data_IF_664746689598
#
_entry.id   IF_664746689598
#
_cell.length_a   1.000
_cell.length_b   1.000
_cell.length_c   1.000
_cell.angle_alpha   90.00
_cell.angle_beta   90.00
_cell.angle_gamma   90.00
#
_symmetry.space_group_name_H-M   'P 1'
#
loop_
_entity.id
_entity.type
_entity.pdbx_description
1 polymer ?
#
# COMPACT_ATOMS: atom_id res chain seq x y z
N UNK A 1 -21.58 32.56 1.60
CA UNK A 1 -21.88 31.61 0.38
C UNK A 1 -20.61 31.79 -0.53
N UNK A 2 -20.24 30.05 -0.24
CA UNK A 2 -19.05 30.08 -0.94
C UNK A 2 -19.00 29.44 -2.34
N UNK A 3 -19.00 30.32 -3.17
CA UNK A 3 -18.58 30.00 -4.58
C UNK A 3 -18.16 28.92 -4.70
N UNK A 4 -18.33 27.51 -5.07
CA UNK A 4 -17.68 26.51 -5.38
C UNK A 4 -17.11 26.62 -7.09
N UNK A 5 -15.96 26.76 -7.19
CA UNK A 5 -14.79 27.07 -8.87
C UNK A 5 -14.92 25.81 -9.60
N UNK A 6 -15.31 25.28 -10.80
CA UNK A 6 -15.62 24.34 -11.32
C UNK A 6 -14.07 23.66 -11.94
N UNK A 7 -13.98 22.31 -11.45
CA UNK A 7 -12.68 21.92 -11.21
C UNK A 7 -12.92 21.29 -12.94
N UNK A 8 -11.51 21.66 -13.13
CA UNK A 8 -11.16 20.89 -14.41
C UNK A 8 -10.76 19.45 -14.88
N UNK A 9 -10.75 18.51 -16.01
CA UNK A 9 -11.07 17.11 -16.29
C UNK A 9 -9.12 16.65 -15.82
N UNK A 10 -9.23 16.32 -14.52
CA UNK A 10 -7.76 15.74 -14.15
C UNK A 10 -8.08 16.17 -12.36
N UNK A 11 -8.54 17.12 -11.80
CA UNK A 11 -8.91 16.82 -10.25
C UNK A 11 -9.92 17.05 -9.41
N UNK A 12 -9.77 16.14 -8.35
CA UNK A 12 -10.48 16.55 -7.04
C UNK A 12 -10.13 15.54 -5.84
N UNK A 13 -8.49 16.13 -5.73
CA UNK A 13 -8.64 16.03 -4.10
C UNK A 13 -9.76 16.73 -3.67
N UNK A 14 -10.76 15.75 -3.37
CA UNK A 14 -12.06 16.35 -2.08
C UNK A 14 -11.29 17.52 -0.84
N UNK A 15 -11.92 17.88 -0.18
CA UNK A 15 -11.52 18.62 0.99
C UNK A 15 -11.43 17.33 1.84
N UNK A 16 -12.60 16.14 1.72
CA UNK A 16 -12.72 15.22 2.52
C UNK A 16 -11.96 14.47 2.20
N UNK A 17 -11.52 13.89 1.51
CA UNK A 17 -10.36 12.84 0.83
C UNK A 17 -9.22 12.73 1.93
N UNK A 18 -9.16 11.75 3.29
CA UNK A 18 -8.11 11.72 3.74
C UNK A 18 -6.71 11.81 3.10
N UNK A 19 -5.57 12.50 3.53
CA UNK A 19 -4.38 11.94 3.16
C UNK A 19 -3.32 10.67 3.97
N UNK A 20 -3.37 9.82 3.21
CA UNK A 20 -2.73 7.97 3.86
C UNK A 20 -1.27 8.43 3.26
N UNK A 21 -0.43 7.88 4.20
CA UNK A 21 1.28 7.34 4.28
C UNK A 21 1.30 6.55 3.23
N UNK A 22 1.38 6.26 1.87
CA UNK A 22 1.68 5.13 1.00
C UNK A 22 3.04 4.74 0.66
N UNK A 23 3.82 3.58 1.10
CA UNK A 23 5.27 2.75 0.82
C UNK A 23 5.28 3.20 -0.44
N UNK A 24 6.54 3.53 -0.81
CA UNK A 24 6.94 4.01 -2.21
C UNK A 24 8.94 3.64 -2.07
N UNK A 25 8.86 2.37 -3.18
CA UNK A 25 8.32 1.19 -3.36
C UNK A 25 7.14 0.32 -2.65
N UNK A 26 6.31 -0.28 -3.06
CA UNK A 26 5.23 -1.10 -2.23
C UNK A 26 5.98 -1.77 -1.04
N UNK A 27 5.29 -2.13 -0.39
CA UNK A 27 5.71 -2.66 0.95
C UNK A 27 6.20 -3.93 0.95
N UNK A 28 5.25 -4.50 0.68
CA UNK A 28 5.32 -5.98 -0.34
C UNK A 28 6.14 -6.44 -0.90
N UNK A 29 7.06 -5.16 -1.19
CA UNK A 29 8.37 -5.33 -2.27
C UNK A 29 9.55 -5.45 -1.97
N UNK A 30 9.33 -4.52 -0.94
CA UNK A 30 10.48 -4.38 0.02
C UNK A 30 10.41 -5.61 0.90
N UNK A 31 9.31 -6.31 1.35
CA UNK A 31 9.83 -7.37 2.65
C UNK A 31 10.43 -8.70 1.47
N UNK A 32 9.96 -8.63 0.19
CA UNK A 32 10.66 -9.76 -0.27
C UNK A 32 11.73 -9.87 -1.14
N UNK A 33 12.34 -8.26 -1.20
CA UNK A 33 13.48 -7.82 -1.15
C UNK A 33 14.44 -8.19 -0.42
N UNK A 34 14.20 -7.55 0.69
CA UNK A 34 14.98 -7.93 2.28
C UNK A 34 15.11 -9.18 2.75
N UNK A 35 14.36 -10.50 2.28
CA UNK A 35 14.26 -11.96 2.64
C UNK A 35 14.90 -12.07 1.35
N UNK A 36 15.15 -12.06 0.20
CA UNK A 36 15.78 -12.48 -0.55
C UNK A 36 17.69 -12.26 -0.29
N UNK A 37 17.72 -10.86 -0.33
CA UNK A 37 19.22 -10.48 0.28
C UNK A 37 19.37 -11.40 1.40
N UNK A 38 18.79 -11.39 2.65
CA UNK A 38 18.87 -12.13 3.56
C UNK A 38 19.16 -13.28 3.49
N UNK A 39 18.52 -14.38 1.93
CA UNK A 39 18.81 -15.64 2.04
C UNK A 39 17.70 -16.45 2.81
N UNK A 40 17.31 -15.87 4.48
CA UNK A 40 16.49 -16.81 4.70
C UNK A 40 15.17 -15.95 5.48
N UNK A 41 14.31 -17.16 5.95
CA UNK A 41 12.73 -16.39 6.22
C UNK A 41 13.06 -14.89 7.30
N UNK A 42 11.99 -13.83 7.21
CA UNK A 42 12.31 -12.86 7.86
C UNK A 42 11.67 -12.94 9.43
N UNK A 43 11.98 -12.60 10.43
CA UNK A 43 11.32 -12.23 11.78
C UNK A 43 10.60 -11.13 11.97
N UNK A 44 9.59 -11.26 13.00
CA UNK A 44 8.52 -10.45 13.09
C UNK A 44 9.48 -8.60 12.84
N UNK A 45 10.49 -8.75 14.36
CA UNK A 45 11.48 -7.38 14.19
C UNK A 45 12.19 -7.11 12.92
N UNK A 46 12.44 -7.58 11.64
CA UNK A 46 13.03 -7.27 10.85
C UNK A 46 11.55 -7.30 9.75
N UNK A 47 10.31 -7.62 9.65
CA UNK A 47 9.48 -7.07 9.13
C UNK A 47 8.58 -6.03 9.30
N UNK A 48 9.06 -5.21 10.87
CA UNK A 48 8.59 -4.04 11.03
C UNK A 48 9.86 -3.23 11.12
N UNK A 49 10.93 -3.79 11.48
CA UNK A 49 12.05 -2.62 10.59
C UNK A 49 11.96 -1.95 9.07
N UNK A 50 11.54 -3.20 8.42
CA UNK A 50 11.46 -2.78 6.61
C UNK A 50 10.45 -1.35 6.92
N UNK A 51 9.18 -1.83 7.46
CA UNK A 51 8.42 -0.75 7.74
C UNK A 51 8.45 0.55 8.43
N UNK A 52 8.96 0.49 9.42
CA UNK A 52 9.44 1.92 9.77
C UNK A 52 10.19 2.62 9.33
N UNK A 53 11.61 1.80 8.36
CA UNK A 53 12.10 2.31 7.73
C UNK A 53 11.97 2.96 6.28
N UNK A 54 10.77 2.39 5.99
CA UNK A 54 9.72 2.78 4.47
C UNK A 54 10.05 4.16 3.97
N UNK A 55 10.06 4.73 3.13
CA UNK A 55 9.77 6.06 2.35
C UNK A 55 8.35 6.17 1.81
N UNK A 56 7.78 7.17 2.56
CA UNK A 56 6.48 6.85 2.46
C UNK A 56 5.95 8.27 1.67
N UNK A 57 5.09 8.24 0.65
CA UNK A 57 4.55 9.38 0.33
C UNK A 57 2.88 9.75 0.90
N UNK A 58 2.93 10.79 1.17
CA UNK A 58 1.62 11.49 1.44
C UNK A 58 0.43 11.72 -0.14
N UNK A 59 -0.37 10.57 -0.08
CA UNK A 59 -1.31 10.82 -1.40
C UNK A 59 -3.28 10.85 -0.88
N UNK A 60 -3.92 11.52 -1.59
CA UNK A 60 -5.07 11.29 -0.89
C UNK A 60 -5.89 9.63 -1.24
N UNK A 61 -6.72 9.12 -0.15
CA UNK A 61 -7.05 7.76 -0.21
C UNK A 61 -7.57 6.99 -1.46
N UNK A 62 -8.46 8.42 -2.28
CA UNK A 62 -8.78 7.70 -3.46
C UNK A 62 -7.64 7.52 -4.83
N UNK A 63 -6.44 8.37 -4.41
CA UNK A 63 -5.29 8.32 -5.46
C UNK A 63 -4.49 6.52 -4.80
N UNK A 64 -3.97 6.69 -3.31
CA UNK A 64 -3.84 4.87 -3.13
C UNK A 64 -5.14 3.71 -4.37
N UNK A 65 -6.12 3.85 -3.72
CA UNK A 65 -6.76 2.90 -4.20
C UNK A 65 -6.73 2.60 -6.19
N UNK A 66 -6.71 4.01 -7.02
CA UNK A 66 -6.20 4.01 -7.84
C UNK A 66 -4.75 3.41 -8.18
N UNK A 67 -3.79 3.62 -6.78
CA UNK A 67 -2.66 2.88 -7.25
C UNK A 67 -2.67 1.20 -7.31
N UNK A 68 -3.57 0.80 -6.00
CA UNK A 68 -3.53 -0.43 -6.17
C UNK A 68 -3.88 -1.35 -7.54
N UNK A 69 -5.18 -0.66 -8.29
CA UNK A 69 -5.63 -0.76 -9.41
C UNK A 69 -4.90 -1.36 -10.38
N UNK A 70 -4.46 0.25 -10.63
CA UNK A 70 -2.84 0.00 -11.45
C UNK A 70 -2.10 -0.74 -11.16
N UNK A 71 -1.69 -0.92 -10.09
CA UNK A 71 -0.90 -2.38 -9.82
C UNK A 71 -1.54 -3.75 -10.07
N UNK A 72 -2.41 -4.24 -9.70
CA UNK A 72 -3.31 -5.04 -9.65
C UNK A 72 -3.47 -5.70 -8.47
N UNK A 73 -2.71 -5.52 -7.37
CA UNK A 73 -2.83 -5.91 -6.29
C UNK A 73 -2.97 -4.27 -5.26
N UNK A 74 -3.64 -5.12 -4.06
CA UNK A 74 -3.38 -4.11 -3.10
C UNK A 74 -1.86 -4.36 -1.93
N UNK A 75 -1.22 -3.50 -1.78
CA UNK A 75 -0.13 -3.19 -0.97
C UNK A 75 -0.19 -3.67 0.32
N UNK A 76 0.66 -4.33 1.53
CA UNK A 76 0.17 -5.10 2.16
C UNK A 76 -0.06 -4.16 3.76
N UNK A 77 -0.78 -4.81 4.42
CA UNK A 77 -1.19 -3.25 5.30
C UNK A 77 -0.12 -3.18 6.84
N UNK A 78 0.04 -1.93 6.65
CA UNK A 78 1.35 -1.21 7.95
C UNK A 78 0.71 -1.43 8.89
N UNK A 79 -0.46 -2.15 9.13
CA UNK A 79 -0.76 -1.64 10.75
C UNK A 79 -1.88 -3.23 11.09
N UNK A 80 -1.22 -4.33 10.06
CA UNK A 80 -1.38 -6.05 10.12
C UNK A 80 -0.14 -6.48 9.45
N UNK A 81 0.88 -6.00 9.54
CA UNK A 81 1.87 -6.19 7.99
C UNK A 81 2.60 -8.04 8.52
N UNK A 82 2.85 -8.09 9.94
CA UNK A 82 3.47 -9.06 9.97
C UNK A 82 2.22 -10.58 9.76
N UNK A 83 1.12 -10.26 10.09
CA UNK A 83 -0.09 -11.49 9.89
C UNK A 83 -0.45 -11.86 8.44
N UNK A 84 -0.34 -10.36 7.39
CA UNK A 84 -0.06 -10.26 6.42
C UNK A 84 0.69 -11.09 4.98
N UNK A 85 1.76 -10.91 6.31
CA UNK A 85 3.21 -11.52 5.68
C UNK A 85 3.31 -12.86 5.57
N UNK A 86 3.17 -13.42 6.53
CA UNK A 86 2.50 -14.64 7.25
C UNK A 86 1.71 -15.63 6.36
N UNK A 87 0.79 -14.94 5.80
CA UNK A 87 -0.40 -15.42 5.50
C UNK A 87 0.31 -15.57 4.04
N UNK A 88 0.67 -14.49 3.48
CA UNK A 88 1.13 -14.61 1.68
C UNK A 88 2.65 -15.55 1.45
N UNK A 89 3.75 -15.74 2.65
CA UNK A 89 4.22 -16.67 2.73
C UNK A 89 4.08 -18.26 3.52
N UNK A 90 2.72 -18.31 3.00
CA UNK A 90 2.01 -19.69 3.55
C UNK A 90 1.30 -20.09 2.19
N UNK A 91 1.55 -19.11 1.16
CA UNK A 91 1.12 -19.20 -0.34
C UNK A 91 -0.47 -19.11 -0.73
N UNK A 92 -0.93 -18.10 0.76
CA UNK A 92 -2.41 -17.40 0.75
C UNK A 92 -1.93 -16.14 0.06
N UNK A 93 -2.41 -15.50 -1.05
CA UNK A 93 -2.60 -14.36 -1.75
C UNK A 93 -3.85 -13.61 -1.26
N UNK A 94 -3.36 -12.90 -0.50
CA UNK A 94 -4.59 -11.93 0.42
C UNK A 94 -4.57 -10.64 -0.51
N UNK A 95 -3.41 -10.38 -1.08
CA UNK A 95 -3.18 -8.85 -1.92
C UNK A 95 -4.13 -8.61 -3.15
N UNK A 96 -4.08 -9.74 -4.43
CA UNK A 96 -4.83 -9.75 -5.38
C UNK A 96 -6.18 -8.97 -5.59
N UNK A 97 -6.49 -8.47 -6.38
CA UNK A 97 -7.92 -7.47 -6.10
C UNK A 97 -8.55 -8.45 -6.94
N UNK A 98 -9.52 -9.20 -6.86
CA UNK A 98 -10.62 -10.14 -7.71
C UNK A 98 -11.27 -9.28 -8.34
N UNK A 99 -11.17 -10.37 -10.04
CA UNK A 99 -12.58 -9.02 -10.80
C UNK A 99 -13.70 -8.22 -10.28
N UNK A 100 -14.00 -8.43 -8.81
CA UNK A 100 -15.54 -7.67 -8.26
C UNK A 100 -15.20 -6.55 -7.72
N UNK A 101 -13.91 -5.69 -7.88
CA UNK A 101 -13.35 -4.65 -7.37
C UNK A 101 -12.81 -3.60 -8.72
N UNK A 102 -13.69 -3.95 -10.39
CA UNK A 102 -12.94 -3.14 -11.15
C UNK A 102 -14.33 -2.69 -11.71
#
# INVERSE_FOLDING_TARGET
>A
MNTHQPIEPGQAVRDDDPLVPIPIPALIALLIRREDDKGAALTEDEVLDVRDNALCMMMPLSDQRALDRSRGYRDIDPDNLWQEWCAYKSGQDPFTLGDDHL
#
